data_IF_457534688508
#
_entry.id   IF_457534688508
#
_cell.length_a   1.000
_cell.length_b   1.000
_cell.length_c   1.000
_cell.angle_alpha   90.00
_cell.angle_beta   90.00
_cell.angle_gamma   90.00
#
_symmetry.space_group_name_H-M   'P 1'
#
loop_
_entity.id
_entity.type
_entity.pdbx_description
1 polymer ?
#
# COMPACT_ATOMS: atom_id res chain seq x y z
N UNK A 1 -19.69 13.94 22.84
CA UNK A 1 -18.07 13.90 22.14
C UNK A 1 -17.28 13.05 21.88
N UNK A 2 -17.70 12.68 20.78
CA UNK A 2 -16.62 11.78 19.61
C UNK A 2 -15.35 12.04 19.54
N UNK A 3 -14.24 11.82 20.55
CA UNK A 3 -12.94 11.61 20.36
C UNK A 3 -12.61 11.23 18.97
N UNK A 4 -11.97 11.81 18.27
CA UNK A 4 -11.26 11.23 16.62
C UNK A 4 -10.06 10.24 17.19
N UNK A 5 -11.03 9.17 17.08
CA UNK A 5 -10.10 7.83 17.16
C UNK A 5 -9.26 8.21 16.62
N UNK A 6 -7.80 7.99 17.33
CA UNK A 6 -6.21 8.57 16.63
C UNK A 6 -6.22 7.52 15.97
N UNK A 7 -6.53 7.44 14.61
CA UNK A 7 -5.86 6.58 13.60
C UNK A 7 -4.55 6.12 14.05
N UNK A 8 -3.98 4.81 13.98
CA UNK A 8 -3.01 4.73 14.30
C UNK A 8 -2.00 5.19 13.39
N UNK A 9 -0.33 5.38 14.03
CA UNK A 9 0.23 5.51 12.70
C UNK A 9 0.85 4.17 11.85
N UNK A 10 0.33 2.81 12.27
CA UNK A 10 0.92 1.72 12.17
C UNK A 10 -0.07 1.65 11.21
N UNK A 11 -1.16 1.95 11.22
CA UNK A 11 -2.54 1.50 10.16
C UNK A 11 -2.13 2.77 8.65
N UNK A 12 -2.42 3.76 9.32
CA UNK A 12 -1.87 4.82 8.36
C UNK A 12 -0.17 4.90 7.55
N UNK A 13 0.40 3.87 8.20
CA UNK A 13 1.57 3.46 7.55
C UNK A 13 1.06 2.42 6.25
N UNK A 14 0.55 1.36 6.91
CA UNK A 14 -0.14 0.03 6.22
C UNK A 14 -0.48 0.65 4.53
N UNK A 15 -1.69 1.92 5.32
CA UNK A 15 -2.29 1.97 4.18
C UNK A 15 -1.81 2.81 2.85
N UNK A 16 -0.58 3.82 3.23
CA UNK A 16 0.49 3.99 2.46
C UNK A 16 1.47 3.63 1.80
N UNK A 17 1.63 2.09 2.17
CA UNK A 17 2.42 1.42 1.56
C UNK A 17 1.52 0.33 0.37
N UNK A 18 0.52 0.53 1.03
CA UNK A 18 -0.77 -0.09 0.20
C UNK A 18 -0.83 0.34 -1.13
N UNK A 19 -1.01 1.77 -0.67
CA UNK A 19 -1.25 2.71 -1.85
C UNK A 19 -0.12 3.21 -3.24
N UNK A 20 0.88 3.00 -2.33
CA UNK A 20 2.14 3.02 -3.00
C UNK A 20 2.52 1.68 -4.30
N UNK A 21 2.03 0.27 -3.77
CA UNK A 21 2.22 -0.72 -4.30
C UNK A 21 1.24 -0.94 -5.53
N UNK A 22 0.13 0.11 -5.04
CA UNK A 22 -0.75 0.13 -6.00
C UNK A 22 -0.59 1.34 -7.48
N UNK A 23 -0.16 1.84 -6.97
CA UNK A 23 0.50 2.87 -8.04
C UNK A 23 1.54 2.33 -8.64
N UNK A 24 2.75 1.62 -8.03
CA UNK A 24 3.74 0.62 -8.78
C UNK A 24 2.68 -0.55 -9.90
N UNK A 25 2.00 -1.20 -9.18
CA UNK A 25 1.03 -1.88 -10.57
C UNK A 25 0.06 -1.33 -11.80
N UNK A 26 -0.66 -0.09 -11.12
CA UNK A 26 -0.86 0.67 -12.37
C UNK A 26 0.37 1.43 -13.10
N UNK A 27 1.42 1.33 -12.73
CA UNK A 27 2.39 2.02 -13.49
C UNK A 27 3.62 0.84 -14.32
N UNK A 28 3.02 -0.22 -14.07
CA UNK A 28 3.59 -1.33 -14.91
C UNK A 28 2.81 -1.35 -15.92
N UNK A 29 1.41 -1.59 -15.94
CA UNK A 29 0.21 -1.16 -17.04
C UNK A 29 0.43 -0.67 -17.80
N UNK A 30 0.78 1.23 -17.26
CA UNK A 30 1.07 2.31 -18.36
C UNK A 30 2.16 2.22 -18.91
N UNK A 31 3.20 1.90 -18.46
CA UNK A 31 4.83 1.16 -18.80
C UNK A 31 4.53 0.45 -19.91
N UNK A 32 3.98 -1.17 -19.91
CA UNK A 32 3.84 -2.05 -20.88
C UNK A 32 2.86 -1.52 -22.14
N UNK A 33 2.01 -0.77 -21.72
CA UNK A 33 1.28 0.09 -22.88
C UNK A 33 1.69 1.34 -23.57
N UNK A 34 2.76 1.70 -22.99
CA UNK A 34 3.66 2.30 -23.58
C UNK A 34 5.03 2.09 -24.47
N UNK A 35 5.04 0.90 -24.31
CA UNK A 35 6.26 -0.18 -24.48
C UNK A 35 7.17 -0.30 -24.04
N UNK A 36 7.10 0.28 -22.94
CA UNK A 36 8.19 0.35 -22.11
C UNK A 36 8.29 -0.54 -20.49
N UNK A 37 9.68 -1.24 -20.05
CA UNK A 37 9.80 -2.07 -19.29
C UNK A 37 11.08 -1.13 -18.07
N UNK A 38 9.74 -1.76 -16.71
CA UNK A 38 10.75 -1.29 -15.20
C UNK A 38 10.65 -2.43 -14.44
N UNK A 39 11.91 -3.29 -14.51
CA UNK A 39 11.70 -4.49 -13.31
C UNK A 39 11.51 -4.33 -12.58
N UNK A 40 12.67 -2.74 -11.48
CA UNK A 40 12.09 -2.46 -10.43
C UNK A 40 11.07 -2.15 -10.25
N UNK A 41 9.47 -1.94 -10.86
CA UNK A 41 8.17 -1.94 -10.17
C UNK A 41 7.88 -3.05 -10.14
N UNK A 42 7.94 -3.77 -9.91
CA UNK A 42 7.96 -5.60 -9.32
C UNK A 42 8.50 -5.63 -7.54
N UNK A 43 9.41 -4.97 -7.51
CA UNK A 43 9.85 -4.93 -6.10
C UNK A 43 8.74 -4.33 -5.31
N UNK A 44 8.44 -3.01 -6.18
CA UNK A 44 7.79 -2.36 -5.36
C UNK A 44 6.14 -2.18 -5.53
N UNK A 45 5.49 -3.22 -6.44
CA UNK A 45 4.59 -3.90 -6.20
C UNK A 45 4.24 -4.78 -5.08
N UNK A 46 5.34 -5.54 -4.50
CA UNK A 46 5.39 -6.11 -2.98
C UNK A 46 4.82 -5.43 -1.83
N UNK A 47 4.92 -4.13 -2.26
CA UNK A 47 4.31 -2.77 -1.02
C UNK A 47 3.10 -3.21 -0.57
N UNK A 48 2.00 -3.63 -1.70
CA UNK A 48 0.76 -3.42 -1.55
C UNK A 48 0.50 -4.73 -1.04
N UNK A 49 0.58 -5.95 -1.00
CA UNK A 49 0.43 -7.16 0.15
C UNK A 49 0.71 -6.64 1.26
N UNK A 50 2.39 -6.25 1.48
CA UNK A 50 2.71 -5.70 2.88
C UNK A 50 2.04 -4.69 3.79
N UNK A 51 1.57 -3.61 2.65
CA UNK A 51 0.58 -2.91 3.33
C UNK A 51 -0.57 -3.05 3.77
N UNK A 52 -1.58 -3.91 3.12
CA UNK A 52 -2.47 -4.71 3.21
C UNK A 52 -2.27 -5.69 4.81
N UNK A 53 -1.51 -6.48 4.82
CA UNK A 53 -0.93 -7.06 5.81
C UNK A 53 -0.66 -5.92 7.15
N UNK A 54 0.05 -5.01 7.11
CA UNK A 54 0.47 -4.34 7.91
C UNK A 54 -0.95 -3.40 8.67
N UNK A 55 -1.72 -3.29 7.72
CA UNK A 55 -3.07 -2.68 8.08
C UNK A 55 -4.37 -3.29 8.88
N UNK A 56 -3.88 -4.52 8.28
CA UNK A 56 -5.00 -5.86 9.06
C UNK A 56 -4.45 -6.05 10.25
N UNK A 57 -3.42 -6.66 10.28
CA UNK A 57 -2.82 -6.90 11.57
C UNK A 57 -2.91 -5.84 12.44
N UNK A 58 -2.76 -4.09 12.59
CA UNK A 58 -2.75 -3.54 13.36
C UNK A 58 -4.09 -3.36 13.70
N UNK A 59 -5.21 -3.47 12.53
CA UNK A 59 -6.60 -3.45 13.27
C UNK A 59 -6.88 -4.62 13.48
N UNK A 60 -6.62 -5.82 13.50
CA UNK A 60 -6.83 -6.42 14.42
C UNK A 60 -6.28 -6.85 16.12
N UNK A 61 -5.38 -6.20 15.97
CA UNK A 61 -4.84 -5.97 17.29
C UNK A 61 -5.25 -4.81 18.22
N UNK A 62 -5.86 -4.48 17.46
CA UNK A 62 -6.58 -2.43 18.26
C UNK A 62 -8.18 -3.03 18.57
N UNK A 63 -8.41 -4.47 18.29
CA UNK A 63 -9.91 -5.15 18.73
C UNK A 63 -9.97 -5.43 19.72
#
# INVERSE_FOLDING_TARGET
MTAPARRSRAFTAGLVLFAVGLLAVVAIFVLAALGGQAPWLWAVSMLLPLGLVVAVVDTVRRR
#
